data_IF_495320760751
#
_entry.id   IF_495320760751
#
_cell.length_a   1.000
_cell.length_b   1.000
_cell.length_c   1.000
_cell.angle_alpha   90.00
_cell.angle_beta   90.00
_cell.angle_gamma   90.00
#
_symmetry.space_group_name_H-M   'P 1'
#
loop_
_entity.id
_entity.type
_entity.pdbx_description
1 polymer ?
#
# COMPACT_ATOMS: atom_id res chain seq x y z
N UNK A 1 -5.93 7.78 16.29
CA UNK A 1 -5.18 7.10 15.99
C UNK A 1 -3.85 7.27 15.72
N UNK A 2 -2.56 6.26 16.21
CA UNK A 2 -1.10 7.04 16.20
C UNK A 2 -0.75 5.59 14.89
N UNK A 3 -0.35 6.47 14.02
CA UNK A 3 0.59 5.35 12.73
C UNK A 3 1.63 4.66 13.00
N UNK A 4 1.59 3.22 13.23
CA UNK A 4 2.22 2.03 13.13
C UNK A 4 3.65 1.83 12.24
N UNK A 5 3.67 2.48 11.30
CA UNK A 5 4.54 2.55 10.02
C UNK A 5 4.24 4.41 9.13
N UNK A 6 5.27 4.54 8.40
CA UNK A 6 4.99 5.50 7.65
C UNK A 6 6.23 5.27 6.44
N UNK A 7 5.67 5.12 4.95
CA UNK A 7 6.58 4.78 4.29
C UNK A 7 7.53 6.35 3.77
N UNK A 8 8.58 5.83 2.70
CA UNK A 8 9.38 6.89 2.37
C UNK A 8 7.89 7.42 1.06
N UNK A 9 8.73 8.74 0.16
CA UNK A 9 7.77 9.40 -1.08
C UNK A 9 8.08 8.55 -2.05
N UNK A 10 7.44 7.69 -3.15
CA UNK A 10 7.65 7.54 -4.29
C UNK A 10 7.44 8.22 -5.32
N UNK A 11 8.23 8.36 -6.75
CA UNK A 11 7.95 9.41 -7.29
C UNK A 11 6.73 8.18 -8.56
N UNK A 12 5.68 8.20 -8.82
CA UNK A 12 4.96 7.62 -9.69
C UNK A 12 5.40 8.14 -11.23
N UNK A 13 5.83 7.93 -12.11
CA UNK A 13 5.82 8.23 -13.86
C UNK A 13 4.71 7.92 -13.76
N UNK A 14 4.28 8.85 -14.83
CA UNK A 14 2.63 8.83 -15.34
C UNK A 14 2.33 8.01 -16.09
N UNK A 15 3.31 6.51 -16.52
CA UNK A 15 2.83 5.35 -17.18
C UNK A 15 1.63 4.87 -16.28
N UNK A 16 0.37 4.57 -17.22
CA UNK A 16 -0.63 3.25 -16.94
C UNK A 16 -0.33 2.13 -15.94
N UNK A 17 1.63 1.77 -16.24
CA UNK A 17 2.05 0.39 -15.61
C UNK A 17 2.65 0.47 -14.29
N UNK A 18 3.04 1.54 -13.85
CA UNK A 18 3.69 1.42 -12.25
C UNK A 18 2.91 0.77 -11.66
N UNK A 19 3.49 -0.18 -11.13
CA UNK A 19 3.71 -0.79 -9.36
C UNK A 19 4.20 -0.51 -8.68
N UNK A 20 3.75 0.15 -7.17
CA UNK A 20 5.20 0.41 -6.06
C UNK A 20 4.68 -0.78 -5.22
N UNK A 21 5.99 -1.31 -4.65
CA UNK A 21 6.10 -2.05 -3.42
C UNK A 21 6.73 -1.27 -3.06
N UNK A 22 6.04 -1.51 -1.69
CA UNK A 22 6.66 -1.22 -0.12
C UNK A 22 6.66 -2.20 0.68
N UNK A 23 8.21 -2.84 0.83
CA UNK A 23 8.51 -4.08 1.89
C UNK A 23 8.84 -3.16 3.09
N UNK A 24 8.41 -3.59 4.16
CA UNK A 24 8.63 -3.43 5.87
C UNK A 24 9.54 -4.82 6.27
N UNK A 25 10.31 -4.00 6.57
CA UNK A 25 11.62 -5.14 7.08
C UNK A 25 12.01 -4.37 8.41
N UNK A 26 12.67 -5.23 9.61
CA UNK A 26 11.73 -5.94 9.93
C UNK A 26 9.77 -6.41 9.59
N UNK A 27 9.76 -6.92 9.41
CA UNK A 27 8.10 -7.61 9.58
C UNK A 27 7.57 -6.76 10.08
N UNK A 28 6.57 -5.86 9.85
CA UNK A 28 5.54 -5.49 11.28
C UNK A 28 4.56 -6.77 12.18
N UNK A 29 4.39 -6.44 13.15
CA UNK A 29 3.39 -7.18 13.61
C UNK A 29 2.02 -6.49 13.76
N UNK A 30 0.84 -7.22 13.14
CA UNK A 30 -0.11 -6.69 13.07
C UNK A 30 -1.32 -7.07 13.75
N UNK A 31 -2.19 -6.69 14.82
CA UNK A 31 -3.13 -7.28 14.98
C UNK A 31 -4.76 -6.63 15.47
N UNK A 32 -5.64 -6.70 14.81
CA UNK A 32 -7.16 -6.21 14.88
C UNK A 32 -7.58 -5.63 13.60
N UNK A 33 -7.90 -4.25 13.96
CA UNK A 33 -8.60 -3.55 12.82
C UNK A 33 -7.01 -2.29 11.76
N UNK A 34 -6.79 -2.51 10.95
CA UNK A 34 -5.48 -2.04 10.43
C UNK A 34 -6.01 -1.04 9.45
N UNK A 35 -5.63 0.25 8.98
CA UNK A 35 -6.25 0.89 8.50
C UNK A 35 -4.79 1.71 7.80
N UNK A 36 -5.37 1.53 6.09
CA UNK A 36 -3.92 1.76 5.44
C UNK A 36 -4.55 3.43 4.87
N UNK A 37 -3.35 4.72 4.85
CA UNK A 37 -4.52 5.81 3.90
C UNK A 37 -3.25 6.03 3.32
N UNK A 38 -3.52 6.15 1.66
CA UNK A 38 -2.37 6.71 0.65
C UNK A 38 -2.54 8.45 0.44
N UNK A 39 -1.31 8.93 0.42
CA UNK A 39 -1.41 10.31 0.47
C UNK A 39 -0.77 10.84 -1.14
N UNK A 40 -0.98 11.81 -1.89
CA UNK A 40 0.01 12.29 -2.44
C UNK A 40 0.59 13.65 -2.01
N UNK A 41 1.70 13.71 -2.17
CA UNK A 41 2.65 14.89 -1.15
C UNK A 41 2.47 15.89 -2.46
N UNK A 42 2.02 17.29 -2.00
CA UNK A 42 1.84 18.07 -3.23
C UNK A 42 3.81 18.63 -2.99
N UNK A 43 3.98 18.79 -4.41
CA UNK A 43 4.89 19.39 -4.81
C UNK A 43 5.33 21.03 -4.16
N UNK A 44 7.02 20.94 -3.65
CA UNK A 44 7.10 21.81 -2.46
C UNK A 44 6.16 22.45 -1.21
N UNK A 45 5.31 21.91 -1.16
CA UNK A 45 4.02 22.48 0.07
C UNK A 45 4.22 21.02 1.14
N UNK A 46 3.68 21.44 2.28
CA UNK A 46 3.85 20.54 3.31
C UNK A 46 2.76 20.02 3.41
N UNK A 47 1.60 20.23 2.66
CA UNK A 47 0.65 19.53 2.37
C UNK A 47 0.35 18.14 1.65
N UNK A 48 -0.25 17.64 2.28
CA UNK A 48 -0.81 16.16 1.28
C UNK A 48 -2.54 15.87 1.08
N UNK A 49 -2.77 15.15 0.22
CA UNK A 49 -3.93 15.15 -0.40
C UNK A 49 -3.79 13.71 0.46
N UNK A 50 -5.47 12.60 0.61
CA UNK A 50 -5.73 11.26 0.25
C UNK A 50 -6.29 11.14 -1.08
N UNK A 51 -5.61 10.20 -1.38
CA UNK A 51 -5.47 9.19 -2.92
C UNK A 51 -6.86 8.42 -2.11
N UNK A 52 -6.73 7.44 -1.32
CA UNK A 52 -7.73 6.49 -0.94
C UNK A 52 -7.18 6.26 0.68
N UNK A 53 -8.10 5.27 1.28
CA UNK A 53 -8.11 4.44 2.38
C UNK A 53 -9.01 3.69 2.49
N UNK A 54 -8.46 2.32 2.96
CA UNK A 54 -8.70 1.05 3.17
C UNK A 54 -8.55 0.77 4.93
N UNK A 55 -9.91 0.13 5.39
CA UNK A 55 -9.76 -0.42 6.81
C UNK A 55 -10.49 -2.17 6.52
N UNK A 56 -9.46 -3.08 7.15
CA UNK A 56 -10.07 -4.37 6.79
C UNK A 56 -9.33 -4.95 8.77
N UNK A 57 -10.08 -6.15 8.87
CA UNK A 57 -9.60 -6.41 10.44
C UNK A 57 -8.63 -7.84 10.00
N UNK A 58 -7.19 -7.88 10.60
CA UNK A 58 -6.48 -9.21 10.51
C UNK A 58 -7.65 -10.92 10.15
N UNK A 59 -8.48 -10.38 10.98
CA UNK A 59 -9.15 -12.04 11.46
C UNK A 59 -10.31 -12.70 10.11
N UNK A 60 -10.01 -11.51 9.23
CA UNK A 60 -10.61 -11.73 7.92
C UNK A 60 -9.79 -11.94 6.85
N UNK A 61 -8.73 -12.28 6.94
CA UNK A 61 -7.73 -12.50 6.47
C UNK A 61 -7.38 -13.73 6.57
N UNK A 62 -7.90 -14.89 5.02
CA UNK A 62 -7.33 -16.35 5.82
C UNK A 62 -5.92 -16.31 4.57
N UNK A 63 -5.29 -15.65 3.55
CA UNK A 63 -4.69 -16.09 3.28
C UNK A 63 -3.55 -15.32 3.29
N UNK A 64 -2.19 -15.74 2.91
CA UNK A 64 -1.12 -14.40 3.31
C UNK A 64 -1.12 -13.42 2.11
N UNK A 65 -1.96 -12.75 1.49
CA UNK A 65 -2.13 -12.17 1.38
C UNK A 65 -4.12 -11.36 0.88
N UNK A 66 -4.26 -9.73 0.68
CA UNK A 66 -5.59 -9.44 0.11
C UNK A 66 -5.23 -8.42 -0.98
N UNK A 67 -6.40 -8.43 -1.72
CA UNK A 67 -6.13 -7.41 -2.66
C UNK A 67 -7.32 -6.09 -2.76
N UNK A 68 -7.84 -5.19 -2.75
CA UNK A 68 -9.15 -4.43 -3.03
C UNK A 68 -8.97 -3.24 -4.39
N UNK A 69 -9.97 -3.68 -4.98
CA UNK A 69 -10.12 -2.84 -6.06
C UNK A 69 -10.52 -1.53 -5.62
N UNK A 70 -10.58 -0.60 -6.49
CA UNK A 70 -10.75 1.02 -6.39
C UNK A 70 -12.51 0.80 -5.81
N UNK A 71 -13.12 0.07 -5.95
CA UNK A 71 -14.44 0.01 -5.76
C UNK A 71 -14.27 -0.23 -4.20
N UNK A 72 -13.06 -1.01 -3.54
CA UNK A 72 -13.57 -1.18 -2.24
C UNK A 72 -12.18 -0.07 -1.19
N UNK A 73 -12.01 1.12 -2.07
CA UNK A 73 -11.09 2.22 -1.28
C UNK A 73 -12.02 3.31 -1.76
N UNK A 74 -11.88 3.77 -0.04
CA UNK A 74 -12.68 5.16 0.45
C UNK A 74 -12.07 6.43 -0.72
N UNK A 75 -12.46 6.88 -0.51
CA UNK A 75 -12.08 8.28 -1.60
C UNK A 75 -11.50 8.25 -2.97
N UNK A 76 -11.14 6.97 -3.32
CA UNK A 76 -10.60 6.60 -4.43
C UNK A 76 -11.56 6.63 -5.95
N UNK A 77 -12.63 6.36 -5.22
CA UNK A 77 -13.87 6.45 -6.75
C UNK A 77 -13.94 8.42 -7.44
N UNK A 78 -13.31 8.71 -6.22
CA UNK A 78 -13.40 10.63 -6.66
C UNK A 78 -12.30 10.88 -7.07
N UNK A 79 -11.08 9.99 -6.92
CA UNK A 79 -9.93 10.81 -7.28
C UNK A 79 -9.17 10.30 -8.52
N UNK A 80 -9.39 11.07 -9.89
CA UNK A 80 -8.86 10.75 -11.27
C UNK A 80 -7.31 10.33 -11.22
N UNK A 81 -6.31 10.40 -9.90
CA UNK A 81 -4.94 9.77 -9.87
C UNK A 81 -4.79 8.52 -9.68
N UNK A 82 -5.93 8.17 -9.01
CA UNK A 82 -6.04 6.80 -8.95
C UNK A 82 -6.98 5.83 -10.05
N UNK A 83 -6.19 5.33 -11.13
CA UNK A 83 -6.35 4.48 -11.96
C UNK A 83 -7.70 3.52 -11.70
N UNK A 84 -8.70 3.76 -12.77
CA UNK A 84 -9.56 2.37 -12.76
C UNK A 84 -9.46 1.40 -12.67
N UNK A 85 -8.55 0.57 -12.69
CA UNK A 85 -7.88 -0.47 -12.81
C UNK A 85 -6.98 -0.76 -11.69
N UNK A 86 -6.64 0.60 -11.24
CA UNK A 86 -5.83 0.34 -9.81
C UNK A 86 -5.97 -0.26 -8.57
N UNK A 87 -5.50 -1.51 -7.91
CA UNK A 87 -5.40 -1.98 -6.83
C UNK A 87 -4.42 -1.78 -5.97
N UNK A 88 -4.62 -2.45 -4.32
CA UNK A 88 -3.86 -2.42 -3.39
C UNK A 88 -3.68 -3.62 -2.97
N UNK A 89 -2.90 -4.33 -2.63
CA UNK A 89 -2.34 -5.69 -2.40
C UNK A 89 -1.76 -5.48 -0.97
N UNK A 90 -2.05 -6.41 0.23
CA UNK A 90 -1.61 -6.75 1.09
C UNK A 90 -0.60 -8.07 1.17
N UNK A 91 0.38 -8.37 1.41
CA UNK A 91 1.19 -9.47 1.39
C UNK A 91 1.60 -9.85 2.88
N UNK A 92 0.96 -10.63 3.38
CA UNK A 92 1.58 -11.25 4.80
C UNK A 92 2.38 -12.01 5.11
N UNK A 93 3.29 -12.47 5.90
CA UNK A 93 3.83 -13.60 6.30
C UNK A 93 3.47 -14.28 7.69
N UNK A 94 3.84 -15.15 8.33
CA UNK A 94 3.47 -16.04 9.24
C UNK A 94 4.18 -15.80 10.70
N UNK A 95 6.05 -14.86 10.42
CA UNK A 95 6.71 -14.38 11.07
C UNK A 95 7.11 -13.33 10.84
N UNK A 96 8.12 -12.03 11.66
CA UNK A 96 8.65 -11.13 11.39
C UNK A 96 9.59 -11.53 10.55
N UNK A 97 10.30 -12.67 10.02
CA UNK A 97 11.34 -12.94 8.86
C UNK A 97 10.92 -12.67 7.54
N UNK A 98 11.87 -12.47 6.58
CA UNK A 98 11.92 -11.96 5.16
C UNK A 98 11.19 -13.30 4.55
N UNK A 99 10.44 -12.85 3.98
CA UNK A 99 9.29 -13.74 2.98
C UNK A 99 9.77 -14.17 1.84
N UNK A 100 11.17 -14.97 1.74
CA UNK A 100 11.60 -15.94 0.94
C UNK A 100 10.92 -15.84 -0.35
N UNK A 101 11.51 -15.34 -1.72
CA UNK A 101 10.75 -15.39 -3.11
C UNK A 101 10.19 -14.18 -3.51
N UNK A 102 10.27 -13.18 -2.93
CA UNK A 102 10.25 -11.41 -2.92
C UNK A 102 11.41 -11.02 -3.79
N UNK A 103 12.82 -11.92 -4.22
CA UNK A 103 13.93 -11.39 -4.60
C UNK A 103 13.49 -10.42 -6.13
N UNK A 104 13.09 -9.53 -5.78
CA UNK A 104 13.46 -7.86 -6.81
C UNK A 104 14.55 -8.96 -7.87
N UNK A 105 14.34 -8.81 -8.83
CA UNK A 105 14.99 -9.08 -9.70
C UNK A 105 15.91 -7.70 -10.07
N UNK A 106 16.59 -7.18 -9.07
CA UNK A 106 17.69 -5.97 -9.00
C UNK A 106 18.66 -6.20 -10.85
N UNK A 107 18.09 -6.26 -11.90
CA UNK A 107 18.96 -5.48 -12.36
C UNK A 107 18.37 -4.70 -13.59
N UNK A 108 18.44 -3.35 -13.91
CA UNK A 108 18.12 -2.49 -14.94
C UNK A 108 19.61 -1.59 -14.56
N UNK A 109 21.08 -2.12 -15.51
CA UNK A 109 21.76 -0.96 -16.15
C UNK A 109 21.32 -0.95 -16.90
#
# INVERSE_FOLDING_TARGET
MQPVYTSGIYNVQGDSQTSICITIEPGLLLKGDILLKCYHKKYRSPTRDVIFRVQFHTCAIHDLGVVFGKEDLDEAFKDERFPEYGKVEFVFSYGPEKIQGMETSGEWS
#
